data_IF_132804046639
#
_entry.id   IF_132804046639
#
_cell.length_a   1.000
_cell.length_b   1.000
_cell.length_c   1.000
_cell.angle_alpha   90.00
_cell.angle_beta   90.00
_cell.angle_gamma   90.00
#
_symmetry.space_group_name_H-M   'P 1'
#
loop_
_entity.id
_entity.type
_entity.pdbx_description
1 polymer ?
#
# COMPACT_ATOMS: atom_id res chain seq x y z
N UNK A 1 -10.86 -17.28 -61.37
CA UNK A 1 -11.12 -16.19 -60.85
C UNK A 1 -12.18 -16.01 -59.61
N UNK A 2 -13.09 -16.47 -59.58
CA UNK A 2 -13.61 -16.47 -57.78
C UNK A 2 -12.65 -16.68 -57.15
N UNK A 3 -11.53 -17.83 -56.81
CA UNK A 3 -10.81 -18.04 -55.53
C UNK A 3 -9.89 -16.90 -54.97
N UNK A 4 -9.47 -15.92 -56.86
CA UNK A 4 -8.95 -14.40 -56.40
C UNK A 4 -9.58 -13.31 -55.61
N UNK A 5 -10.87 -12.97 -56.13
CA UNK A 5 -12.27 -12.30 -55.22
C UNK A 5 -12.30 -12.68 -54.33
N UNK A 6 -12.84 -14.05 -53.34
CA UNK A 6 -13.33 -14.52 -52.00
C UNK A 6 -11.39 -14.02 -51.50
N UNK A 7 -10.22 -14.29 -51.57
CA UNK A 7 -9.03 -14.32 -50.97
C UNK A 7 -8.93 -12.63 -50.90
N UNK A 8 -9.44 -11.79 -51.92
CA UNK A 8 -9.16 -10.20 -51.55
C UNK A 8 -10.46 -9.66 -50.70
N UNK A 9 -11.49 -10.22 -50.42
CA UNK A 9 -12.75 -10.23 -50.13
C UNK A 9 -12.34 -10.33 -48.30
N UNK A 10 -11.61 -11.89 -48.30
CA UNK A 10 -11.46 -12.32 -47.10
C UNK A 10 -10.19 -11.11 -46.20
N UNK A 11 -9.32 -10.62 -47.35
CA UNK A 11 -8.47 -10.02 -46.48
C UNK A 11 -9.05 -8.74 -46.29
N UNK A 12 -9.26 -7.91 -47.19
CA UNK A 12 -9.98 -6.71 -46.93
C UNK A 12 -11.19 -6.42 -45.45
N UNK A 13 -11.89 -7.94 -45.68
CA UNK A 13 -12.49 -7.73 -44.05
C UNK A 13 -11.82 -8.05 -42.36
N UNK A 14 -10.41 -9.12 -42.84
CA UNK A 14 -9.81 -8.77 -41.85
C UNK A 14 -9.05 -7.71 -41.43
N UNK A 15 -8.74 -7.34 -42.46
CA UNK A 15 -7.91 -5.75 -42.26
C UNK A 15 -8.90 -5.05 -41.59
N UNK A 16 -10.24 -4.38 -42.26
CA UNK A 16 -11.37 -3.80 -41.13
C UNK A 16 -11.48 -4.20 -40.40
N UNK A 17 -11.86 -5.44 -39.61
CA UNK A 17 -12.11 -5.45 -38.38
C UNK A 17 -10.90 -5.66 -37.43
N UNK A 18 -9.44 -6.10 -37.82
CA UNK A 18 -7.96 -5.50 -37.06
C UNK A 18 -8.08 -4.03 -36.88
N UNK A 19 -8.30 -3.12 -37.90
CA UNK A 19 -8.32 -1.80 -37.45
C UNK A 19 -9.38 -1.07 -36.79
N UNK A 20 -10.49 -1.90 -36.54
CA UNK A 20 -11.63 -1.70 -35.76
C UNK A 20 -11.19 -1.94 -34.51
N UNK A 21 -10.88 -2.82 -34.03
CA UNK A 21 -10.36 -3.64 -32.80
C UNK A 21 -9.05 -2.71 -32.47
N UNK A 22 -8.21 -2.50 -33.55
CA UNK A 22 -7.05 -1.55 -32.86
C UNK A 22 -7.75 -0.26 -33.07
N UNK A 23 -8.55 0.70 -33.20
CA UNK A 23 -9.00 1.85 -32.82
C UNK A 23 -10.13 1.52 -31.60
N UNK A 24 -10.93 0.70 -31.18
CA UNK A 24 -11.34 0.28 -29.97
C UNK A 24 -10.52 0.40 -29.00
N UNK A 25 -9.38 -0.14 -29.29
CA UNK A 25 -8.50 -0.82 -28.56
C UNK A 25 -8.12 0.67 -27.78
N UNK A 26 -7.16 1.51 -29.02
CA UNK A 26 -7.13 2.81 -28.51
C UNK A 26 -7.94 3.72 -27.95
N UNK A 27 -9.41 3.71 -28.44
CA UNK A 27 -10.53 4.87 -27.51
C UNK A 27 -10.96 4.35 -26.36
N UNK A 28 -10.56 3.10 -26.07
CA UNK A 28 -11.47 2.61 -24.84
C UNK A 28 -9.99 1.95 -24.34
N UNK A 29 -8.47 2.89 -24.36
CA UNK A 29 -7.62 2.84 -23.52
C UNK A 29 -7.59 3.88 -22.38
N UNK A 30 -7.89 3.48 -21.31
CA UNK A 30 -8.05 3.64 -20.08
C UNK A 30 -7.11 3.56 -18.94
N UNK A 31 -5.79 4.40 -19.00
CA UNK A 31 -5.58 3.99 -17.52
C UNK A 31 -6.08 4.06 -16.26
N UNK A 32 -6.15 3.58 -16.18
CA UNK A 32 -7.15 2.84 -15.01
C UNK A 32 -6.30 3.54 -13.41
N UNK A 33 -5.01 3.41 -13.41
CA UNK A 33 -4.06 3.91 -12.47
C UNK A 33 -4.01 5.25 -12.39
N UNK A 34 -3.98 6.32 -11.13
CA UNK A 34 -3.34 7.89 -10.98
C UNK A 34 -2.91 7.77 -10.19
N UNK A 35 -1.68 8.24 -10.67
CA UNK A 35 -0.54 8.38 -9.20
C UNK A 35 -0.71 9.41 -8.25
N UNK A 36 -1.08 9.02 -7.03
CA UNK A 36 -1.04 10.02 -6.12
C UNK A 36 -0.01 10.56 -5.40
N UNK A 37 0.68 11.91 -5.49
CA UNK A 37 1.50 12.74 -5.07
C UNK A 37 1.50 12.90 -3.48
N UNK A 38 2.17 12.83 -2.95
CA UNK A 38 1.95 13.02 -1.68
C UNK A 38 1.62 14.64 -0.69
N UNK A 39 1.60 15.20 -1.90
CA UNK A 39 1.10 17.07 -1.90
C UNK A 39 -0.61 16.94 -2.04
N UNK A 40 -0.75 15.98 -3.04
CA UNK A 40 -2.15 15.67 -3.29
C UNK A 40 -3.06 14.96 -2.38
N UNK A 41 -2.17 14.10 -1.60
CA UNK A 41 -2.90 13.28 -0.74
C UNK A 41 -3.38 13.76 1.06
N UNK A 42 -2.23 14.39 0.86
CA UNK A 42 -2.30 15.60 2.26
C UNK A 42 -3.14 16.97 1.82
N UNK A 43 -4.55 16.83 1.53
CA UNK A 43 -5.19 18.11 0.80
C UNK A 43 -5.93 18.94 1.89
N UNK A 44 -5.49 19.50 2.46
CA UNK A 44 -6.35 20.74 3.49
C UNK A 44 -7.25 21.44 3.33
N UNK A 45 -7.42 21.64 1.91
CA UNK A 45 -8.02 23.07 1.25
C UNK A 45 -9.45 23.15 2.06
N UNK A 46 -10.20 21.85 2.23
CA UNK A 46 -11.27 21.91 2.78
C UNK A 46 -11.25 22.02 4.63
N UNK A 47 -10.20 22.15 4.85
CA UNK A 47 -10.40 21.97 6.28
C UNK A 47 -10.42 23.68 6.78
N UNK A 48 -10.81 23.83 8.28
CA UNK A 48 -10.80 25.61 8.50
C UNK A 48 -9.53 25.43 9.20
N UNK A 49 -8.79 27.24 8.97
CA UNK A 49 -7.43 27.70 9.77
C UNK A 49 -7.36 26.60 10.89
N UNK A 50 -7.52 26.89 11.41
CA UNK A 50 -7.65 26.25 13.07
C UNK A 50 -7.73 24.74 12.71
N UNK A 51 -8.38 24.26 12.06
CA UNK A 51 -8.06 22.59 11.92
C UNK A 51 -6.85 22.14 11.38
N UNK A 52 -6.18 23.07 10.46
CA UNK A 52 -5.17 23.09 9.68
C UNK A 52 -4.04 22.92 10.38
N UNK A 53 -4.18 23.97 11.56
CA UNK A 53 -3.12 24.42 12.61
C UNK A 53 -2.74 23.12 14.02
N UNK A 54 -3.87 22.35 13.70
CA UNK A 54 -3.87 21.29 15.09
C UNK A 54 -3.45 20.22 14.25
N UNK A 55 -3.70 19.77 12.85
CA UNK A 55 -2.97 18.72 11.98
C UNK A 55 -1.57 18.51 11.80
N UNK A 56 -0.94 16.87 12.10
CA UNK A 56 0.16 16.76 11.86
C UNK A 56 0.69 16.78 10.72
N UNK A 57 1.67 18.13 10.33
CA UNK A 57 2.11 17.86 8.97
C UNK A 57 3.51 17.19 8.66
N UNK A 58 3.66 16.40 7.85
CA UNK A 58 5.09 15.55 7.87
C UNK A 58 5.62 16.44 7.14
N UNK A 59 7.33 16.77 7.33
CA UNK A 59 7.70 17.23 6.69
C UNK A 59 8.62 16.26 5.78
N UNK A 60 8.22 16.76 4.46
CA UNK A 60 8.21 16.54 3.18
C UNK A 60 10.09 16.34 2.88
N UNK A 61 10.63 17.50 3.29
CA UNK A 61 11.84 17.05 3.05
C UNK A 61 12.83 16.19 3.90
N UNK A 62 12.25 15.64 4.87
CA UNK A 62 13.01 14.04 5.69
C UNK A 62 12.22 13.53 5.35
N UNK A 63 11.22 12.98 4.29
CA UNK A 63 11.47 12.14 3.92
C UNK A 63 11.88 11.76 2.74
N UNK A 64 12.79 10.51 2.82
CA UNK A 64 13.66 10.01 1.15
C UNK A 64 13.94 8.49 1.19
N UNK A 65 14.13 8.14 -0.42
CA UNK A 65 14.86 7.25 -0.28
C UNK A 65 15.61 6.49 0.78
N UNK A 66 15.31 5.04 1.47
CA UNK A 66 16.10 4.73 2.27
C UNK A 66 17.27 3.49 2.30
N UNK A 67 18.45 3.23 2.36
CA UNK A 67 18.82 1.71 2.27
C UNK A 67 18.20 1.16 3.51
N UNK A 68 17.89 -0.38 2.90
CA UNK A 68 17.06 -1.11 3.75
C UNK A 68 18.41 -2.44 4.32
N UNK A 69 18.68 -2.34 5.27
CA UNK A 69 19.37 -3.56 5.98
C UNK A 69 18.19 -4.84 5.63
N UNK A 70 18.91 -6.22 4.48
CA UNK A 70 17.64 -6.98 4.50
C UNK A 70 18.24 -8.10 5.47
N UNK A 71 19.69 -7.93 5.65
CA UNK A 71 20.27 -9.31 6.11
C UNK A 71 20.25 -9.19 7.98
N UNK A 72 20.34 -7.96 8.41
CA UNK A 72 19.98 -8.00 9.49
C UNK A 72 19.31 -7.47 10.34
N UNK A 73 18.68 -8.42 11.27
CA UNK A 73 17.49 -8.76 11.79
C UNK A 73 17.69 -8.60 13.37
N UNK A 74 17.13 -7.43 14.05
CA UNK A 74 17.04 -7.35 15.42
C UNK A 74 16.38 -8.15 16.09
N UNK A 75 16.30 -8.57 17.07
CA UNK A 75 15.34 -8.86 18.67
C UNK A 75 14.65 -8.18 18.48
N UNK A 76 12.76 -8.52 18.67
CA UNK A 76 11.79 -7.51 19.59
C UNK A 76 12.17 -6.63 20.91
N UNK A 77 12.86 -7.81 21.77
CA UNK A 77 13.48 -6.39 22.37
C UNK A 77 14.08 -5.23 21.76
N UNK A 78 15.28 -5.54 21.45
CA UNK A 78 15.88 -4.47 20.88
C UNK A 78 15.43 -3.49 20.19
N UNK A 79 13.93 -3.82 19.18
CA UNK A 79 13.79 -2.86 18.15
C UNK A 79 12.48 -1.98 19.08
N UNK A 80 12.30 -2.74 20.35
CA UNK A 80 11.46 -1.55 21.39
C UNK A 80 12.05 -0.88 22.23
N UNK A 81 12.99 -1.05 22.28
CA UNK A 81 14.53 -0.04 22.93
C UNK A 81 14.80 0.72 21.98
N UNK A 82 15.17 0.44 20.73
CA UNK A 82 15.63 1.14 19.57
C UNK A 82 14.69 2.21 19.57
N UNK A 83 12.99 1.81 19.27
CA UNK A 83 12.28 3.09 19.09
C UNK A 83 11.40 2.97 20.36
N UNK A 84 11.23 4.00 21.27
CA UNK A 84 10.92 4.02 22.36
C UNK A 84 9.70 4.57 22.65
N UNK A 85 9.76 5.46 20.88
CA UNK A 85 8.54 6.15 20.65
C UNK A 85 7.12 5.26 20.74
N UNK A 86 7.21 3.82 19.84
CA UNK A 86 6.28 2.90 19.68
C UNK A 86 5.70 2.43 21.44
N UNK A 87 4.55 2.57 21.70
CA UNK A 87 3.84 2.00 22.87
C UNK A 87 3.39 0.62 22.65
N UNK A 88 3.13 0.21 24.18
CA UNK A 88 2.36 -1.62 23.58
C UNK A 88 1.58 -1.82 22.86
N UNK A 89 2.00 -3.00 22.47
CA UNK A 89 0.73 -3.38 20.57
C UNK A 89 1.18 -2.59 19.86
N UNK A 90 2.56 -2.24 19.06
CA UNK A 90 2.76 -1.69 18.17
C UNK A 90 2.28 -0.18 18.03
N UNK A 91 1.50 0.34 18.77
CA UNK A 91 0.97 1.95 18.30
C UNK A 91 1.57 2.87 18.40
N UNK A 92 1.60 3.99 17.70
CA UNK A 92 1.96 5.49 17.57
C UNK A 92 1.50 6.20 17.64
N UNK A 93 1.33 7.48 18.19
CA UNK A 93 0.57 8.74 17.89
C UNK A 93 0.98 10.15 17.87
N UNK A 94 1.28 10.77 17.19
CA UNK A 94 1.82 12.30 17.60
C UNK A 94 1.78 12.36 18.96
N UNK A 95 2.54 13.37 19.87
CA UNK A 95 1.97 14.38 20.74
C UNK A 95 1.73 15.81 20.90
N UNK A 96 2.45 16.48 19.65
CA UNK A 96 2.24 17.67 19.80
C UNK A 96 1.41 18.69 18.66
N UNK A 97 0.68 17.30 18.12
CA UNK A 97 -0.72 17.87 17.00
C UNK A 97 -1.55 16.51 16.67
N UNK A 98 -2.68 17.00 16.31
CA UNK A 98 -3.47 15.58 15.72
C UNK A 98 -3.17 14.84 14.80
N UNK A 99 -2.95 13.25 14.50
CA UNK A 99 -3.18 13.32 12.86
C UNK A 99 -4.19 13.27 12.15
N UNK A 100 -3.54 13.16 10.91
CA UNK A 100 -4.65 13.20 9.52
C UNK A 100 -5.56 12.25 9.49
N UNK A 101 -4.99 11.08 9.95
CA UNK A 101 -5.76 9.73 10.18
C UNK A 101 -4.87 8.94 11.22
N UNK A 102 -5.80 7.90 11.34
CA UNK A 102 -5.66 6.91 12.36
C UNK A 102 -5.71 5.68 11.42
N UNK A 103 -4.83 5.00 11.35
CA UNK A 103 -4.29 3.99 10.11
C UNK A 103 -4.21 2.42 10.96
N UNK A 104 -4.86 1.47 10.96
CA UNK A 104 -4.31 -0.12 11.28
C UNK A 104 -3.82 -0.23 10.15
N UNK A 105 -2.50 -0.77 10.44
CA UNK A 105 -1.24 -1.80 9.57
C UNK A 105 -1.64 -3.45 9.80
N UNK A 106 -2.36 -3.75 9.04
CA UNK A 106 -2.97 -5.24 9.07
C UNK A 106 -1.90 -6.41 8.41
N UNK A 107 -0.99 -7.09 9.10
CA UNK A 107 -0.05 -7.99 8.34
C UNK A 107 -0.35 -9.35 8.57
N UNK A 108 -1.07 -10.15 7.56
CA UNK A 108 -0.95 -11.65 7.65
C UNK A 108 0.48 -12.52 8.18
N UNK A 109 0.27 -13.14 8.81
CA UNK A 109 1.98 -13.74 9.10
C UNK A 109 1.53 -14.99 9.30
N UNK A 110 2.47 -15.70 8.79
CA UNK A 110 3.11 -17.15 9.47
C UNK A 110 4.15 -17.57 9.06
N UNK A 111 5.29 -17.94 9.89
CA UNK A 111 6.66 -18.54 10.29
C UNK A 111 7.96 -18.08 9.57
N UNK A 112 7.29 -16.47 9.51
CA UNK A 112 8.13 -15.29 8.96
C UNK A 112 9.04 -14.71 10.10
N UNK A 113 9.21 -15.28 10.70
CA UNK A 113 9.99 -14.42 11.92
C UNK A 113 11.20 -12.70 11.58
N UNK A 114 11.99 -13.78 10.28
CA UNK A 114 13.39 -12.43 9.90
C UNK A 114 12.42 -11.43 9.18
N UNK A 115 11.63 -11.89 8.04
CA UNK A 115 11.09 -10.92 7.63
C UNK A 115 10.51 -9.79 8.11
N UNK A 116 9.55 -10.26 9.63
CA UNK A 116 8.63 -9.39 10.17
C UNK A 116 10.06 -8.44 11.50
N UNK A 117 10.81 -9.36 11.95
CA UNK A 117 11.66 -8.00 12.39
C UNK A 117 12.25 -7.26 11.73
N UNK A 118 12.63 -7.30 10.36
CA UNK A 118 13.30 -6.58 8.94
C UNK A 118 12.21 -5.66 8.84
N UNK A 119 10.69 -5.75 8.85
CA UNK A 119 9.64 -5.13 8.13
C UNK A 119 9.19 -4.21 9.89
N UNK A 120 9.21 -4.35 10.98
CA UNK A 120 9.09 -3.82 12.15
C UNK A 120 10.27 -2.65 11.92
N UNK A 121 11.60 -2.97 11.96
CA UNK A 121 12.83 -1.70 11.89
C UNK A 121 12.56 -1.10 10.98
N UNK A 122 12.03 -1.35 9.36
CA UNK A 122 11.71 -0.23 8.44
C UNK A 122 10.27 0.42 8.56
N UNK A 123 9.31 -0.45 8.99
CA UNK A 123 7.96 0.94 9.18
C UNK A 123 8.15 1.48 10.14
N UNK A 124 8.71 1.32 11.49
CA UNK A 124 8.27 1.88 12.68
C UNK A 124 9.11 3.61 12.79
N UNK A 125 10.16 3.39 12.32
CA UNK A 125 10.93 4.99 11.88
C UNK A 125 10.39 5.66 10.93
N UNK A 126 9.71 4.83 9.87
CA UNK A 126 8.97 5.64 8.52
C UNK A 126 7.74 6.18 8.65
N UNK A 127 6.87 5.35 9.63
CA UNK A 127 5.63 6.06 9.67
C UNK A 127 5.51 6.66 11.44
N UNK A 128 6.60 6.89 11.87
CA UNK A 128 6.90 8.11 12.62
C UNK A 128 7.53 9.23 11.91
N UNK A 129 8.16 9.19 11.15
CA UNK A 129 8.32 10.45 9.93
C UNK A 129 7.12 10.84 9.39
N UNK A 130 6.14 10.19 8.94
CA UNK A 130 5.21 10.58 8.08
C UNK A 130 3.96 11.12 9.33
N UNK A 131 4.10 11.08 10.30
CA UNK A 131 3.41 11.71 11.43
C UNK A 131 1.96 11.08 11.57
N UNK A 132 1.75 10.17 11.38
CA UNK A 132 0.47 9.45 10.90
C UNK A 132 0.24 8.62 12.65
N UNK A 133 -1.03 8.14 13.02
CA UNK A 133 -0.93 7.89 14.08
C UNK A 133 -1.58 6.23 13.66
N UNK A 134 -0.89 5.46 14.45
CA UNK A 134 -0.91 3.90 13.58
C UNK A 134 -0.99 3.12 14.65
N UNK A 135 -1.27 1.59 14.19
CA UNK A 135 -1.14 0.66 14.98
C UNK A 135 -0.89 -0.80 13.77
N UNK A 136 0.59 -1.72 14.39
CA UNK A 136 0.49 -2.66 13.56
C UNK A 136 -0.13 -3.91 14.13
N UNK A 137 -0.79 -4.80 13.58
CA UNK A 137 -1.58 -5.91 14.13
C UNK A 137 -0.74 -6.77 12.90
N UNK A 138 -0.31 -7.57 13.82
CA UNK A 138 0.27 -9.30 13.54
C UNK A 138 -0.28 -10.22 12.89
N UNK A 139 -1.74 -10.46 12.48
CA UNK A 139 -2.67 -11.75 11.95
C UNK A 139 -2.02 -13.11 11.90
N UNK A 140 -1.76 -13.93 12.76
CA UNK A 140 -0.93 -15.18 12.78
C UNK A 140 -1.93 -15.85 12.31
N UNK A 141 -1.64 -16.59 11.46
CA UNK A 141 -2.61 -18.20 11.09
C UNK A 141 -1.66 -19.24 11.63
N UNK A 142 -2.92 -19.78 12.68
CA UNK A 142 -2.68 -21.37 13.51
C UNK A 142 -2.67 -22.58 12.71
N UNK A 143 -1.92 -23.51 13.14
CA UNK A 143 -2.02 -24.57 12.79
C UNK A 143 -1.29 -24.75 11.09
N UNK A 144 -1.19 -26.11 10.58
CA UNK A 144 -0.42 -26.69 9.37
C UNK A 144 -1.06 -26.44 8.22
N UNK A 145 -2.73 -25.72 8.19
CA UNK A 145 -3.36 -25.66 6.70
C UNK A 145 -2.66 -24.83 5.62
N UNK A 146 -3.70 -24.57 4.74
CA UNK A 146 -3.37 -24.08 3.61
C UNK A 146 -2.98 -22.48 4.08
N UNK A 147 -2.17 -21.40 3.82
CA UNK A 147 -2.19 -19.90 3.93
C UNK A 147 -3.24 -19.16 3.33
N UNK A 148 -4.25 -19.03 3.97
CA UNK A 148 -5.29 -17.78 3.58
C UNK A 148 -5.31 -16.07 3.99
N UNK A 149 -4.45 -15.79 3.37
CA UNK A 149 -3.73 -14.43 3.06
C UNK A 149 -5.24 -13.82 3.58
N UNK A 150 -6.49 -13.86 2.40
CA UNK A 150 -7.52 -12.53 2.36
C UNK A 150 -7.83 -12.84 3.55
N UNK A 151 -8.65 -14.75 4.43
CA UNK A 151 -9.27 -14.60 5.27
C UNK A 151 -8.17 -14.11 6.55
N UNK A 152 -7.03 -14.10 6.83
CA UNK A 152 -6.55 -13.26 7.60
C UNK A 152 -6.56 -11.67 8.09
N UNK A 153 -6.48 -10.93 6.18
CA UNK A 153 -7.40 -9.48 6.50
C UNK A 153 -8.07 -9.41 6.83
N UNK A 154 -9.62 -9.86 6.82
CA UNK A 154 -10.75 -9.97 6.93
C UNK A 154 -10.59 -9.79 8.44
N UNK A 155 -10.23 -11.09 8.86
CA UNK A 155 -10.29 -11.18 10.72
C UNK A 155 -9.00 -9.76 10.95
N UNK A 156 -7.96 -9.24 10.85
CA UNK A 156 -7.19 -8.12 10.88
C UNK A 156 -7.99 -6.97 11.09
N UNK A 157 -8.87 -6.86 10.08
CA UNK A 157 -10.26 -5.32 9.92
C UNK A 157 -11.20 -5.85 10.54
N UNK A 158 -11.29 -6.85 11.12
CA UNK A 158 -12.54 -7.24 12.40
C UNK A 158 -12.03 -6.99 14.03
N UNK A 159 -10.54 -7.04 13.83
CA UNK A 159 -9.97 -7.54 15.12
C UNK A 159 -9.76 -6.14 15.58
N UNK A 160 -8.73 -5.51 14.73
CA UNK A 160 -8.16 -4.20 14.79
C UNK A 160 -9.60 -2.54 15.18
N UNK A 161 -10.87 -3.29 14.83
CA UNK A 161 -12.11 -2.62 15.27
C UNK A 161 -12.44 -2.39 16.83
N UNK A 162 -12.14 -3.48 17.66
CA UNK A 162 -12.38 -3.95 18.75
C UNK A 162 -11.30 -2.82 19.91
N UNK A 163 -10.60 -2.65 19.27
CA UNK A 163 -9.61 -1.67 19.33
C UNK A 163 -9.51 -0.19 19.47
N UNK A 164 -10.27 -0.11 18.41
CA UNK A 164 -9.97 1.87 18.39
C UNK A 164 -10.99 1.84 16.98
N UNK A 165 -11.33 3.28 16.55
CA UNK A 165 -12.45 3.53 15.32
C UNK A 165 -10.76 4.19 14.78
N UNK A 166 -10.48 3.47 13.63
CA UNK A 166 -9.55 3.77 12.60
C UNK A 166 -10.04 4.48 11.38
N UNK A 167 -9.51 5.18 10.83
CA UNK A 167 -10.05 5.77 9.21
C UNK A 167 -9.76 5.34 8.00
N UNK A 168 -8.64 4.78 8.16
CA UNK A 168 -7.84 3.64 7.66
C UNK A 168 -7.26 2.66 7.74
N UNK A 169 -7.77 1.20 6.49
CA UNK A 169 -7.20 0.29 6.56
C UNK A 169 -5.88 -0.35 5.64
N UNK A 170 -4.48 -0.55 5.90
CA UNK A 170 -3.71 -0.83 4.97
C UNK A 170 -3.50 -2.21 5.32
N UNK A 171 -3.83 -3.09 4.74
CA UNK A 171 -2.98 -4.80 4.40
C UNK A 171 -1.83 -4.53 3.65
N UNK A 172 -0.70 -5.26 4.58
CA UNK A 172 0.43 -5.37 4.39
C UNK A 172 1.08 -6.83 3.93
N UNK A 173 2.00 -7.30 3.09
CA UNK A 173 2.49 -8.01 3.10
C UNK A 173 3.55 -8.23 3.59
N UNK A 174 3.54 -9.23 4.67
CA UNK A 174 5.24 -9.36 5.64
C UNK A 174 6.51 -9.09 4.96
N UNK A 175 7.05 -9.19 3.70
CA UNK A 175 8.06 -9.41 2.88
C UNK A 175 8.21 -8.17 1.86
N UNK A 176 6.91 -7.41 2.00
CA UNK A 176 7.18 -6.18 1.16
C UNK A 176 7.87 -4.51 2.07
N UNK A 177 9.24 -4.22 1.33
CA UNK A 177 9.44 -3.08 2.37
C UNK A 177 9.36 -2.01 1.38
N UNK A 178 8.76 -0.59 2.15
CA UNK A 178 9.09 0.55 1.06
C UNK A 178 10.09 1.01 1.18
N UNK A 179 10.81 1.42 -0.09
CA UNK A 179 11.98 1.85 0.14
C UNK A 179 12.22 3.52 0.27
N UNK A 180 11.01 4.68 -0.28
CA UNK A 180 11.20 5.67 -0.62
C UNK A 180 9.94 5.84 0.65
N UNK A 181 10.19 6.78 2.00
CA UNK A 181 9.52 7.20 3.05
C UNK A 181 8.26 8.20 2.19
N UNK A 182 8.50 9.18 0.95
CA UNK A 182 7.04 9.64 0.55
C UNK A 182 5.74 8.65 0.05
N UNK A 183 6.14 6.93 0.10
CA UNK A 183 5.18 6.49 0.01
C UNK A 183 3.80 6.61 1.28
N UNK A 184 3.16 7.53 1.51
CA UNK A 184 2.63 7.90 2.33
C UNK A 184 1.62 6.76 2.20
N UNK A 185 1.56 6.48 3.99
CA UNK A 185 0.60 4.98 4.50
C UNK A 185 -0.68 5.38 4.74
N UNK A 186 -1.53 6.16 4.16
CA UNK A 186 -2.38 7.14 4.54
C UNK A 186 -3.75 6.53 3.35
N UNK A 187 -5.41 6.65 3.78
CA UNK A 187 -6.15 6.32 2.94
C UNK A 187 -6.59 7.61 2.02
N UNK A 188 -6.79 7.36 1.11
CA UNK A 188 -7.97 8.65 -0.04
C UNK A 188 -8.99 8.26 -0.35
N UNK A 189 -9.97 8.86 -1.10
CA UNK A 189 -11.14 8.53 -1.62
C UNK A 189 -10.97 7.47 -2.78
N UNK A 190 -10.46 6.98 -3.13
CA UNK A 190 -9.91 5.62 -3.81
C UNK A 190 -9.14 4.48 -2.90
N UNK A 191 -9.70 3.48 -3.53
CA UNK A 191 -8.29 2.19 -3.27
C UNK A 191 -7.17 2.49 -3.70
N UNK A 192 -6.13 2.90 -2.98
CA UNK A 192 -4.79 2.84 -3.40
C UNK A 192 -4.05 1.63 -3.42
N UNK A 193 -2.61 1.39 -4.49
CA UNK A 193 -1.72 0.29 -4.46
C UNK A 193 -0.99 0.63 -3.93
N UNK A 194 -0.10 0.15 -2.53
CA UNK A 194 1.27 1.07 -2.04
C UNK A 194 2.48 0.55 -2.79
N UNK A 195 2.29 -1.14 -2.98
CA UNK A 195 3.31 -1.84 -3.78
C UNK A 195 3.04 -1.95 -5.52
N UNK A 196 3.07 -0.70 -5.92
CA UNK A 196 3.17 0.01 -7.42
C UNK A 196 4.28 -0.60 -8.39
N UNK A 197 5.34 -0.44 -7.60
CA UNK A 197 6.62 -1.15 -8.21
C UNK A 197 7.57 -1.40 -7.53
N UNK A 198 7.67 -2.85 -7.38
CA UNK A 198 8.88 -3.84 -6.40
C UNK A 198 9.73 -4.10 -7.41
N UNK A 199 11.05 -4.46 -6.92
CA UNK A 199 12.14 -4.72 -6.91
C UNK A 199 12.38 -6.35 -8.06
N UNK A 200 11.39 -7.19 -7.66
CA UNK A 200 11.10 -8.05 -7.84
C UNK A 200 10.69 -8.60 -9.95
N UNK A 201 9.86 -7.07 -10.08
CA UNK A 201 9.24 -6.56 -10.94
C UNK A 201 10.35 -5.80 -11.82
N UNK A 202 11.28 -5.48 -11.37
CA UNK A 202 11.98 -4.41 -11.56
C UNK A 202 11.91 -2.83 -11.91
N UNK A 203 10.55 -2.50 -10.63
CA UNK A 203 10.07 -1.78 -10.59
C UNK A 203 9.09 -1.03 -11.62
N UNK A 204 8.79 -2.09 -12.77
CA UNK A 204 7.46 -1.68 -13.69
C UNK A 204 6.36 -2.26 -12.98
N UNK A 205 5.80 -1.19 -13.49
CA UNK A 205 3.95 -1.45 -13.28
C UNK A 205 3.38 -2.91 -13.85
N UNK A 206 3.15 -4.18 -13.46
CA UNK A 206 2.27 -5.11 -13.96
C UNK A 206 0.71 -4.68 -13.77
N UNK A 207 0.23 -4.71 -14.99
CA UNK A 207 -0.60 -4.23 -15.33
C UNK A 207 -1.98 -5.40 -14.36
N UNK A 208 -2.08 -6.26 -14.62
CA UNK A 208 -2.35 -7.77 -14.14
C UNK A 208 -2.66 -8.04 -12.85
N UNK A 209 -1.71 -7.07 -11.87
CA UNK A 209 -1.27 -7.12 -10.18
C UNK A 209 -1.92 -6.06 -9.49
N UNK A 210 -2.97 -5.24 -10.12
CA UNK A 210 -4.01 -3.94 -9.03
C UNK A 210 -4.50 -5.05 -8.01
N UNK A 211 -3.90 -5.00 -6.95
CA UNK A 211 -3.99 -5.09 -5.77
C UNK A 211 -4.21 -6.26 -5.12
N UNK A 212 -2.87 -6.53 -5.98
CA UNK A 212 -2.54 -8.24 -5.18
C UNK A 212 -1.26 -8.25 -3.89
N UNK A 213 -0.87 -6.94 -3.44
CA UNK A 213 0.32 -7.04 -2.71
C UNK A 213 -0.36 -6.03 -1.72
N UNK A 214 0.27 -4.91 -1.43
CA UNK A 214 -0.02 -4.04 -0.34
C UNK A 214 -1.26 -2.48 -1.17
N UNK A 215 -1.87 -2.81 -0.22
CA UNK A 215 -3.70 -2.39 -0.80
C UNK A 215 -4.16 -2.10 0.32
N UNK A 216 -5.22 -0.83 0.53
CA UNK A 216 -6.24 -0.05 1.92
C UNK A 216 -7.61 0.22 1.24
N UNK A 217 -8.40 -0.59 2.67
CA UNK A 217 -9.50 0.03 2.11
C UNK A 217 -10.18 0.99 3.44
N UNK A 218 -10.84 2.00 2.50
CA UNK A 218 -11.68 2.94 3.44
C UNK A 218 -12.83 2.05 3.91
N UNK A 219 -13.40 2.19 5.47
CA UNK A 219 -14.79 1.54 6.17
C UNK A 219 -16.01 2.13 5.42
#
# INVERSE_FOLDING_TARGET
MFLASLKKYAFFSVSTIYFAMLFFSLVNYRDHCIFTHPKTLLDFSHKSASEVLDICQPKLENLDVTNIDIVNAFPIPELAEKYPFVKKGGHFSPKDCKSYQKVAIIVPYRDRLHHLKILLNRLHPMLFKQQIEYRIFIIEQSGNDRFNRGKLMNVGFTEALKYENFDCFVFHDADLLPENDKNLYLCDNNVRHLSSAIDEMRYHLHRSSIASHSVYAQP
#
